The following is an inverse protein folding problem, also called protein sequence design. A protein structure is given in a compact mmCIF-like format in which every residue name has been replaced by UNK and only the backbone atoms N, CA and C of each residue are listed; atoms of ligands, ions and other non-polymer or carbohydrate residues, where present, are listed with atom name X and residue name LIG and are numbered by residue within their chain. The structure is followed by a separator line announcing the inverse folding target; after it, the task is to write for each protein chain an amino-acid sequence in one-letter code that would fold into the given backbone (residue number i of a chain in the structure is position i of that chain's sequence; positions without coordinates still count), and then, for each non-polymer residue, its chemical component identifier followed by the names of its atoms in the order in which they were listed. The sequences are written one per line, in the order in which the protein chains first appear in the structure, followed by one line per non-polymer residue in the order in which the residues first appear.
data_IF_361217917118
#
_entry.id   IF_361217917118
#
_cell.length_a   1.000
_cell.length_b   1.000
_cell.length_c   1.000
_cell.angle_alpha   90.00
_cell.angle_beta   90.00
_cell.angle_gamma   90.00
#
_symmetry.space_group_name_H-M   'P 1'
#
loop_
_entity.id
_entity.type
_entity.pdbx_description
1 polymer ?
#
# COMPACT_ATOMS: atom_id res chain seq x y z
N UNK A 1 0.11 9.78 -16.52
CA UNK A 1 -0.90 9.29 -15.27
C UNK A 1 -0.65 7.85 -14.23
N UNK A 2 -0.48 8.03 -12.91
CA UNK A 2 0.03 7.07 -12.20
C UNK A 2 -1.04 5.44 -12.63
N UNK A 3 -0.28 4.23 -12.74
CA UNK A 3 -1.34 3.07 -12.86
C UNK A 3 -1.59 2.83 -11.69
N UNK A 4 -0.41 2.71 -10.70
CA UNK A 4 -0.78 2.27 -8.87
C UNK A 4 -0.29 3.80 -7.83
N UNK A 5 -0.59 4.16 -6.76
CA UNK A 5 -0.02 4.92 -6.19
C UNK A 5 0.09 3.94 -4.76
N UNK A 6 0.70 4.15 -3.55
CA UNK A 6 1.05 3.23 -2.61
C UNK A 6 0.97 4.53 -1.08
N UNK A 7 0.05 4.24 -0.63
CA UNK A 7 -0.47 5.19 0.21
C UNK A 7 0.47 4.35 1.54
N UNK A 8 1.66 5.56 1.90
CA UNK A 8 1.99 5.33 2.94
C UNK A 8 1.21 5.77 4.36
N UNK A 9 1.16 4.41 5.32
CA UNK A 9 0.09 4.92 6.41
C UNK A 9 -1.45 5.12 6.00
N UNK A 10 -1.95 4.89 7.52
CA UNK A 10 -3.27 4.82 7.66
C UNK A 10 -3.92 6.32 7.03
N UNK A 11 -3.44 7.31 7.48
CA UNK A 11 -3.65 8.84 6.79
C UNK A 11 -3.85 8.87 5.50
N UNK A 12 -2.88 8.57 4.75
CA UNK A 12 -2.64 8.47 3.22
C UNK A 12 -4.30 7.55 2.59
N UNK A 13 -4.02 6.60 3.23
CA UNK A 13 -4.98 5.60 2.75
C UNK A 13 -6.70 5.93 2.82
N UNK A 14 -6.72 6.61 4.14
CA UNK A 14 -8.31 7.05 4.27
C UNK A 14 -8.59 7.89 3.66
N UNK A 15 -7.57 8.79 2.98
CA UNK A 15 -7.86 9.88 2.00
C UNK A 15 -7.96 9.51 0.52
N UNK A 16 -7.56 8.85 -0.22
CA UNK A 16 -6.88 8.55 -0.82
C UNK A 16 -8.05 6.66 -1.35
N UNK A 17 -8.29 5.94 -0.78
CA UNK A 17 -8.96 4.89 -0.81
C UNK A 17 -10.18 5.18 -0.38
N UNK A 18 -10.18 4.62 1.39
CA UNK A 18 -11.47 5.23 1.81
C UNK A 18 -12.02 5.38 3.21
N UNK A 19 -12.62 6.39 4.09
CA UNK A 19 -12.48 7.34 5.47
C UNK A 19 -12.55 6.26 6.24
N UNK A 20 -12.90 4.96 6.26
CA UNK A 20 -13.31 4.21 6.99
C UNK A 20 -12.11 2.86 6.98
N UNK A 21 -10.55 2.85 6.13
CA UNK A 21 -9.73 1.80 5.84
C UNK A 21 -8.94 1.76 7.39
N UNK A 22 -8.88 0.35 7.36
CA UNK A 22 -7.90 -0.20 8.84
C UNK A 22 -6.53 -0.92 8.39
N UNK A 23 -5.46 -0.08 8.41
CA UNK A 23 -4.10 0.56 7.87
C UNK A 23 -3.55 -1.20 8.71
N UNK A 24 -3.85 -1.48 9.34
CA UNK A 24 -3.67 -3.10 10.45
C UNK A 24 -4.21 -4.22 9.86
N UNK A 25 -4.86 -4.14 9.20
CA UNK A 25 -5.85 -5.51 8.12
C UNK A 25 -5.49 -5.52 6.99
N UNK A 26 -5.63 -4.34 6.29
CA UNK A 26 -6.05 -3.91 4.57
C UNK A 26 -4.75 -3.64 4.18
N UNK A 27 -3.32 -3.78 5.02
CA UNK A 27 -2.31 -3.41 4.37
C UNK A 27 -1.76 -4.28 3.40
N UNK A 28 -1.33 -3.90 1.76
CA UNK A 28 -1.00 -5.03 1.06
C UNK A 28 -2.31 -5.41 0.33
N UNK A 29 -3.22 -4.88 0.07
CA UNK A 29 -4.07 -5.26 -0.65
C UNK A 29 -4.70 -3.94 -1.52
N UNK A 30 -5.03 -4.67 -2.86
CA UNK A 30 -5.18 -3.47 -4.05
C UNK A 30 -6.46 -2.97 -4.05
N UNK A 31 -6.82 -1.62 -4.56
CA UNK A 31 -8.51 -0.98 -4.44
C UNK A 31 -8.17 -0.17 -5.86
N UNK A 32 -9.38 -0.56 -6.58
CA UNK A 32 -9.02 0.69 -7.85
C UNK A 32 -10.55 1.70 -7.53
N UNK A 33 -10.05 2.98 -8.13
CA UNK A 33 -10.80 4.09 -7.62
C UNK A 33 -10.54 5.15 -9.03
N UNK A 34 -11.26 5.10 -9.81
CA UNK A 34 -11.01 6.43 -10.77
C UNK A 34 -9.86 5.86 -12.03
N UNK A 35 -10.13 4.53 -12.41
CA UNK A 35 -9.16 3.97 -13.15
C UNK A 35 -7.58 3.93 -12.27
N UNK A 36 -6.91 4.09 -11.33
CA UNK A 36 -5.82 4.13 -10.85
C UNK A 36 -6.00 3.00 -9.74
N UNK A 37 -4.59 2.16 -9.91
CA UNK A 37 -4.78 1.26 -8.61
C UNK A 37 -4.08 1.56 -6.98
N UNK A 38 -4.93 1.82 -5.86
CA UNK A 38 -3.86 2.36 -5.14
C UNK A 38 -3.87 0.95 -3.64
N UNK A 39 -2.70 0.95 -3.14
CA UNK A 39 -2.28 -0.21 -2.31
C UNK A 39 -1.84 0.77 -0.83
N UNK A 40 -2.06 0.39 0.20
CA UNK A 40 -1.51 0.77 1.50
C UNK A 40 -0.30 0.04 2.04
N UNK A 41 0.81 0.39 2.74
CA UNK A 41 1.47 -0.35 3.50
C UNK A 41 2.00 0.79 4.90
N UNK A 42 2.66 0.09 5.44
CA UNK A 42 2.82 0.75 7.00
C UNK A 42 3.98 1.76 6.82
N UNK A 43 3.62 3.00 7.92
CA UNK A 43 4.62 4.22 7.17
C UNK A 43 5.81 3.87 7.61
N UNK A 44 7.31 4.34 6.93
CA UNK A 44 7.91 4.19 7.19
C UNK A 44 8.53 4.60 8.51
N UNK A 45 8.31 6.05 9.02
CA UNK A 45 8.39 6.19 10.89
C UNK A 45 7.64 4.95 11.88
N UNK A 46 6.81 4.67 11.19
CA UNK A 46 6.24 3.17 11.97
C UNK A 46 7.10 2.42 12.20
N UNK A 47 7.61 1.89 11.27
CA UNK A 47 8.67 0.63 11.06
C UNK A 47 10.45 1.02 11.40
N UNK A 48 10.33 2.20 11.57
CA UNK A 48 11.65 2.99 12.47
C UNK A 48 11.07 2.75 14.03
N UNK A 49 10.32 3.14 14.49
CA UNK A 49 9.90 2.35 15.94
C UNK A 49 8.86 1.52 16.40
N UNK A 50 8.89 0.70 15.32
CA UNK A 50 8.37 -0.56 15.51
C UNK A 50 9.10 -1.88 14.56
N UNK A 51 10.37 -2.10 14.20
CA UNK A 51 11.21 -2.94 13.17
C UNK A 51 10.22 -4.23 12.96
N UNK A 52 9.52 -4.75 14.11
CA UNK A 52 8.80 -6.18 14.42
C UNK A 52 7.93 -6.09 12.86
N UNK A 53 7.71 -5.17 12.76
CA UNK A 53 6.71 -4.77 11.37
C UNK A 53 7.56 -4.74 10.20
N UNK A 54 8.73 -4.40 10.04
CA UNK A 54 9.32 -4.47 9.00
C UNK A 54 9.48 -6.00 7.68
N UNK A 55 8.95 -7.30 8.21
CA UNK A 55 8.47 -8.49 7.44
C UNK A 55 7.18 -7.77 6.33
N UNK A 56 5.82 -7.60 7.51
CA UNK A 56 4.75 -7.19 6.85
C UNK A 56 4.75 -6.53 5.86
N UNK A 57 5.46 -4.94 5.99
CA UNK A 57 5.79 -3.90 5.17
C UNK A 57 6.53 -4.20 3.52
N UNK A 58 7.31 -5.53 4.07
CA UNK A 58 8.25 -5.89 2.90
C UNK A 58 7.31 -6.65 2.22
N UNK A 59 6.49 -7.85 2.28
CA UNK A 59 5.55 -8.65 1.79
C UNK A 59 4.22 -7.32 1.06
N UNK A 60 3.85 -6.42 1.56
CA UNK A 60 3.50 -5.56 0.16
C UNK A 60 4.04 -5.06 -0.69
N UNK A 61 5.60 -5.25 -0.67
CA UNK A 61 6.40 -4.64 -1.48
C UNK A 61 6.27 -5.32 -2.69
N UNK A 62 6.80 -6.37 -1.98
CA UNK A 62 6.62 -7.49 -3.02
C UNK A 62 5.48 -8.06 -4.01
N UNK A 63 4.19 -7.90 -3.47
CA UNK A 63 3.10 -7.66 -4.20
C UNK A 63 2.82 -6.75 -4.94
N UNK A 64 3.38 -5.28 -4.11
CA UNK A 64 3.70 -4.54 -5.02
C UNK A 64 4.13 -4.58 -6.59
N UNK A 65 5.67 -5.90 -6.49
CA UNK A 65 6.24 -5.85 -7.61
C UNK A 65 5.54 -6.90 -8.71
N UNK A 66 4.70 -7.86 -7.99
CA UNK A 66 4.24 -8.74 -8.59
C UNK A 66 2.88 -7.57 -9.40
N UNK A 67 1.81 -7.36 -9.17
CA UNK A 67 1.02 -6.23 -9.34
C UNK A 67 1.90 -5.43 -10.53
N UNK A 68 2.98 -4.88 -10.71
CA UNK A 68 3.71 -4.17 -11.45
C UNK A 68 4.11 -5.12 -13.00
N UNK A 69 4.10 -6.49 -12.57
CA UNK A 69 4.65 -7.33 -13.66
C UNK A 69 3.50 -7.75 -14.33
N UNK A 70 2.29 -8.12 -13.45
CA UNK A 70 0.77 -8.40 -14.22
C UNK A 70 0.75 -7.19 -15.28
N UNK A 71 1.12 -6.04 -14.74
CA UNK A 71 0.51 -4.65 -15.57
C UNK A 71 1.64 -4.39 -16.98
N UNK A 72 2.89 -4.93 -16.95
CA UNK A 72 3.80 -4.99 -17.66
C UNK A 72 4.41 -3.31 -17.29
N UNK A 73 4.37 -3.32 -16.03
CA UNK A 73 5.01 -2.09 -15.74
C UNK A 73 6.45 -1.74 -15.57
N UNK A 74 7.31 -2.89 -16.12
CA UNK A 74 8.90 -2.65 -15.92
C UNK A 74 9.47 -1.79 -16.56
#
# INVERSE_FOLDING_TARGET
HPKIIVCLGRIAAMQLIRPDFKITREHGHFFEKDGVLRMATLHPAALLRNPHNKPAAFEDFIRLREKMDELGLQ
#
